data_IF_188146507226
#
_entry.id   IF_188146507226
#
_cell.length_a   1.000
_cell.length_b   1.000
_cell.length_c   1.000
_cell.angle_alpha   90.00
_cell.angle_beta   90.00
_cell.angle_gamma   90.00
#
_symmetry.space_group_name_H-M   'P 1'
#
loop_
_entity.id
_entity.type
_entity.pdbx_description
1 polymer ?
#
# COMPACT_ATOMS: atom_id res chain seq x y z
N UNK A 1 -17.56 33.91 34.17
CA UNK A 1 -17.43 32.93 33.55
C UNK A 1 -16.75 32.60 32.15
N UNK A 2 -16.66 33.89 31.40
CA UNK A 2 -15.55 33.30 30.13
C UNK A 2 -14.45 33.44 30.78
N UNK A 3 -13.69 34.25 31.59
CA UNK A 3 -12.56 34.64 32.48
C UNK A 3 -11.85 32.91 32.40
N UNK A 4 -12.57 31.81 33.34
CA UNK A 4 -11.75 30.73 33.63
C UNK A 4 -11.97 29.84 32.31
N UNK A 5 -12.29 29.86 31.35
CA UNK A 5 -12.54 29.51 29.80
C UNK A 5 -11.08 29.80 29.12
N UNK A 6 -10.64 30.88 28.76
CA UNK A 6 -9.67 31.54 28.30
C UNK A 6 -8.08 31.14 29.21
N UNK A 7 -7.92 30.89 29.89
CA UNK A 7 -7.21 30.90 31.59
C UNK A 7 -7.18 28.85 31.70
N UNK A 8 -7.98 28.21 30.73
CA UNK A 8 -7.91 26.92 30.98
C UNK A 8 -7.31 26.39 29.44
N UNK A 9 -7.84 27.18 28.71
CA UNK A 9 -7.46 27.32 27.32
C UNK A 9 -6.18 27.46 27.07
N UNK A 10 -5.00 28.62 27.94
CA UNK A 10 -4.04 28.34 27.73
C UNK A 10 -2.93 27.47 28.67
N UNK A 11 -3.54 27.08 29.37
CA UNK A 11 -2.82 25.86 29.90
C UNK A 11 -3.25 24.53 29.72
N UNK A 12 -4.60 24.28 28.75
CA UNK A 12 -4.23 23.37 27.45
C UNK A 12 -2.86 23.41 26.57
N UNK A 13 -3.01 24.36 25.91
CA UNK A 13 -1.80 24.58 25.19
C UNK A 13 -0.60 24.55 25.60
N UNK A 14 -0.45 25.35 26.64
CA UNK A 14 0.81 25.26 27.44
C UNK A 14 1.61 23.59 27.61
N UNK A 15 0.23 23.22 28.12
CA UNK A 15 0.43 21.52 28.46
C UNK A 15 0.98 20.27 27.52
N UNK A 16 0.06 21.01 25.99
CA UNK A 16 0.86 20.34 25.07
C UNK A 16 1.86 20.71 24.09
N UNK A 17 2.36 21.95 24.64
CA UNK A 17 3.53 22.09 24.11
C UNK A 17 4.98 21.98 24.83
N UNK A 18 4.66 21.72 26.45
CA UNK A 18 5.52 20.70 27.49
C UNK A 18 5.65 19.33 27.09
N UNK A 19 4.55 18.73 26.17
CA UNK A 19 5.12 17.80 25.60
C UNK A 19 5.79 17.65 25.06
N UNK A 20 7.15 16.49 25.35
CA UNK A 20 8.33 16.32 24.73
C UNK A 20 8.32 16.20 23.21
N UNK A 21 8.77 16.98 22.21
CA UNK A 21 8.89 16.33 21.11
C UNK A 21 9.24 14.51 20.47
N UNK A 22 9.30 13.96 21.77
CA UNK A 22 9.21 12.62 21.79
C UNK A 22 7.80 11.87 21.71
N UNK A 23 7.08 12.54 22.17
CA UNK A 23 5.41 11.88 23.05
C UNK A 23 4.92 12.31 21.93
N UNK A 24 4.90 13.64 21.30
CA UNK A 24 4.08 13.90 20.43
C UNK A 24 4.85 13.08 19.03
N UNK A 25 5.71 12.89 18.88
CA UNK A 25 6.55 11.67 17.78
C UNK A 25 5.47 10.14 18.33
N UNK A 26 5.35 9.64 19.33
CA UNK A 26 4.94 8.68 19.60
C UNK A 26 3.35 8.64 19.55
N UNK A 27 2.53 9.48 19.21
CA UNK A 27 1.09 9.68 19.38
C UNK A 27 1.02 9.97 17.58
N UNK A 28 2.17 10.12 16.64
CA UNK A 28 1.50 10.05 15.30
C UNK A 28 2.12 9.09 14.26
N UNK A 29 2.98 8.39 15.07
CA UNK A 29 3.71 7.05 14.28
C UNK A 29 2.87 5.86 14.16
N UNK A 30 1.52 5.79 15.25
CA UNK A 30 0.81 4.27 15.11
C UNK A 30 -0.71 5.09 14.10
N UNK A 31 -0.97 6.05 14.30
CA UNK A 31 -2.10 6.57 12.93
C UNK A 31 -0.83 6.37 11.73
N UNK A 32 0.11 6.56 11.93
CA UNK A 32 1.01 6.40 10.56
C UNK A 32 1.09 5.31 10.19
N UNK A 33 1.50 4.05 10.83
CA UNK A 33 1.84 2.88 10.16
C UNK A 33 0.23 2.22 9.99
N UNK A 34 -0.87 2.93 10.61
CA UNK A 34 -2.28 2.34 10.08
C UNK A 34 -2.62 2.79 9.07
N UNK A 35 -2.23 4.08 8.24
CA UNK A 35 -2.24 4.27 6.89
C UNK A 35 -1.30 3.77 5.90
N UNK A 36 -0.17 3.30 6.45
CA UNK A 36 0.90 2.79 5.52
C UNK A 36 0.86 1.12 5.75
N UNK A 37 -0.37 0.72 6.76
CA UNK A 37 -0.27 -0.23 6.42
C UNK A 37 -1.85 -1.12 5.42
N UNK A 38 -2.10 0.13 5.32
CA UNK A 38 -3.40 -0.07 4.52
C UNK A 38 -3.34 0.20 3.02
N UNK A 39 -2.35 1.20 2.94
CA UNK A 39 -2.05 1.62 1.90
C UNK A 39 -0.86 0.46 1.13
N UNK A 40 0.00 -0.12 2.09
CA UNK A 40 0.86 -1.05 1.74
C UNK A 40 -0.30 -2.25 1.13
N UNK A 41 -0.79 -2.89 2.37
CA UNK A 41 -1.91 -4.06 1.57
C UNK A 41 -2.51 -4.11 0.49
N UNK A 42 -3.43 -2.55 -0.06
CA UNK A 42 -3.89 -1.97 -1.06
C UNK A 42 -2.95 -2.45 -1.98
N UNK A 43 -1.88 -1.83 -1.83
CA UNK A 43 -0.84 -1.55 -2.72
C UNK A 43 -0.65 -2.80 -3.41
N UNK A 44 -0.30 -3.87 -2.59
CA UNK A 44 0.07 -5.05 -2.80
C UNK A 44 -0.92 -5.93 -3.46
N UNK A 45 -2.42 -6.08 -2.71
CA UNK A 45 -3.38 -6.54 -3.79
C UNK A 45 -3.53 -6.35 -5.03
N UNK A 46 -3.32 -5.13 -5.28
CA UNK A 46 -3.73 -4.55 -6.83
C UNK A 46 -2.96 -5.49 -7.55
N UNK A 47 -1.13 -5.33 -7.92
CA UNK A 47 -0.44 -6.43 -8.63
C UNK A 47 -1.05 -7.67 -8.47
N UNK A 48 -1.58 -8.13 -7.51
CA UNK A 48 -1.86 -9.32 -7.23
C UNK A 48 -3.15 -9.95 -8.18
N UNK A 49 -4.25 -8.81 -7.59
CA UNK A 49 -5.41 -8.73 -8.25
C UNK A 49 -5.37 -8.61 -9.89
N UNK A 50 -4.62 -8.12 -10.62
CA UNK A 50 -4.32 -7.77 -11.96
C UNK A 50 -3.71 -9.17 -12.83
N UNK A 51 -2.74 -9.86 -11.73
CA UNK A 51 -2.14 -11.16 -12.10
C UNK A 51 -3.12 -12.23 -11.90
N UNK A 52 -3.96 -12.10 -11.03
CA UNK A 52 -5.34 -12.93 -10.77
C UNK A 52 -6.26 -13.01 -11.95
N UNK A 53 -7.01 -11.85 -11.66
CA UNK A 53 -7.55 -11.22 -12.80
C UNK A 53 -7.05 -11.90 -14.28
N UNK A 54 -6.32 -11.46 -14.61
CA UNK A 54 -5.59 -11.80 -16.21
C UNK A 54 -5.12 -13.02 -16.29
N UNK A 55 -5.62 -13.91 -15.17
CA UNK A 55 -5.09 -15.51 -15.53
C UNK A 55 -6.36 -16.18 -15.55
N UNK A 56 -7.55 -15.64 -14.71
CA UNK A 56 -8.79 -16.05 -14.84
C UNK A 56 -9.22 -15.93 -16.02
N UNK A 57 -8.99 -14.80 -16.92
CA UNK A 57 -9.93 -14.26 -17.97
C UNK A 57 -8.79 -15.11 -19.31
N UNK A 58 -7.68 -15.45 -19.25
CA UNK A 58 -6.71 -16.40 -19.91
C UNK A 58 -7.60 -17.50 -20.06
N UNK A 59 -7.73 -18.30 -18.73
CA UNK A 59 -8.40 -19.45 -18.45
C UNK A 59 -10.02 -19.96 -19.08
N UNK A 60 -10.69 -18.43 -19.06
CA UNK A 60 -11.84 -18.55 -19.48
C UNK A 60 -11.91 -18.49 -20.81
N UNK A 61 -11.62 -17.64 -21.49
CA UNK A 61 -10.40 -17.37 -23.18
C UNK A 61 -10.50 -18.90 -23.68
N UNK A 62 -9.49 -19.45 -22.36
CA UNK A 62 -9.07 -21.06 -22.89
C UNK A 62 -10.49 -22.19 -22.78
N UNK A 63 -11.65 -21.55 -22.41
CA UNK A 63 -13.01 -22.41 -22.23
C UNK A 63 -13.70 -22.72 -23.86
N UNK A 64 -13.18 -21.53 -24.58
CA UNK A 64 -13.68 -21.19 -25.89
C UNK A 64 -13.06 -21.95 -27.01
N UNK A 65 -13.42 -22.95 -27.69
CA UNK A 65 -12.50 -23.27 -28.73
C UNK A 65 -11.76 -22.96 -29.86
N UNK A 66 -12.65 -21.43 -30.18
CA UNK A 66 -12.33 -20.69 -30.69
C UNK A 66 -11.08 -19.99 -31.05
N UNK A 67 -10.72 -19.55 -29.62
CA UNK A 67 -9.57 -18.99 -28.69
C UNK A 67 -8.80 -19.55 -27.72
N UNK A 68 -8.49 -20.73 -27.80
CA UNK A 68 -8.26 -21.19 -27.10
C UNK A 68 -6.54 -21.56 -27.06
N UNK A 69 -5.96 -21.66 -27.93
CA UNK A 69 -4.40 -21.18 -28.08
C UNK A 69 -4.32 -19.99 -28.24
N UNK A 70 -5.00 -18.56 -28.10
CA UNK A 70 -4.68 -16.99 -27.41
C UNK A 70 -5.22 -17.40 -26.17
N UNK A 71 -5.53 -18.30 -25.12
CA UNK A 71 -5.70 -18.25 -23.54
C UNK A 71 -4.77 -19.11 -23.12
N UNK A 72 -3.99 -19.86 -24.10
CA UNK A 72 -3.25 -20.68 -23.42
C UNK A 72 -2.06 -19.96 -23.71
N UNK A 73 -1.42 -19.56 -24.99
CA UNK A 73 -0.29 -18.66 -24.94
C UNK A 73 -0.17 -17.34 -24.04
N UNK A 74 -1.34 -16.77 -23.93
CA UNK A 74 -0.95 -15.62 -22.67
C UNK A 74 -1.04 -15.97 -21.14
N UNK A 75 -1.57 -17.43 -20.85
CA UNK A 75 -1.29 -18.15 -19.56
C UNK A 75 0.18 -17.94 -19.70
N UNK A 76 0.75 -19.05 -20.62
CA UNK A 76 2.48 -19.38 -20.91
C UNK A 76 2.89 -17.85 -20.56
N UNK A 77 2.58 -16.82 -21.09
CA UNK A 77 3.09 -15.69 -21.44
C UNK A 77 3.39 -15.12 -20.19
N UNK A 78 2.34 -14.93 -19.30
CA UNK A 78 2.05 -14.40 -17.73
C UNK A 78 3.06 -15.11 -16.89
N UNK A 79 2.93 -16.65 -16.75
CA UNK A 79 3.57 -17.44 -15.79
C UNK A 79 5.43 -17.27 -16.62
N UNK A 80 5.69 -17.04 -17.36
CA UNK A 80 7.29 -17.07 -18.18
C UNK A 80 7.58 -15.32 -17.44
N UNK A 81 7.12 -14.75 -17.99
CA UNK A 81 7.33 -12.99 -17.34
C UNK A 81 7.21 -13.02 -15.70
N UNK A 82 6.23 -13.63 -14.80
CA UNK A 82 6.63 -13.88 -13.47
C UNK A 82 8.08 -14.68 -13.10
N UNK A 83 8.05 -15.93 -13.93
CA UNK A 83 8.88 -16.98 -14.02
C UNK A 83 10.43 -15.64 -14.10
N UNK A 84 10.30 -14.88 -14.82
CA UNK A 84 11.49 -13.93 -14.98
C UNK A 84 12.14 -12.98 -14.14
N UNK A 85 10.89 -12.68 -13.16
CA UNK A 85 11.37 -12.16 -11.98
C UNK A 85 11.75 -13.04 -11.03
N UNK A 86 11.16 -14.36 -11.13
CA UNK A 86 11.28 -15.44 -9.82
C UNK A 86 12.38 -16.69 -10.08
N UNK A 87 13.52 -16.48 -10.54
CA UNK A 87 14.54 -16.94 -10.88
C UNK A 87 13.93 -18.61 -11.00
N UNK A 88 12.64 -18.62 -12.43
CA UNK A 88 12.20 -19.74 -12.85
C UNK A 88 10.81 -19.85 -12.28
N UNK A 89 10.59 -19.62 -10.76
CA UNK A 89 9.86 -20.05 -9.75
C UNK A 89 8.32 -18.38 -10.01
N UNK A 90 7.13 -18.84 -10.44
CA UNK A 90 6.42 -17.80 -11.13
C UNK A 90 5.74 -17.24 -9.39
N UNK A 91 5.52 -18.10 -8.88
CA UNK A 91 5.29 -17.83 -7.31
C UNK A 91 6.06 -16.86 -6.89
N UNK A 92 7.80 -17.29 -6.74
CA UNK A 92 8.92 -15.95 -6.41
C UNK A 92 8.27 -14.86 -7.01
N UNK A 93 8.62 -14.79 -8.17
CA UNK A 93 8.50 -13.38 -9.43
C UNK A 93 7.16 -12.57 -8.76
N UNK A 94 5.93 -13.21 -8.49
CA UNK A 94 4.92 -12.66 -7.55
C UNK A 94 4.71 -11.81 -6.98
N UNK A 95 5.48 -12.72 -5.82
CA UNK A 95 6.19 -12.16 -4.15
C UNK A 95 6.78 -10.61 -4.83
N UNK A 96 8.09 -10.96 -5.99
CA UNK A 96 8.78 -9.72 -5.56
C UNK A 96 8.04 -8.66 -6.32
N UNK A 97 7.08 -9.08 -7.55
CA UNK A 97 5.87 -7.60 -7.48
C UNK A 97 5.23 -6.99 -6.56
N UNK A 98 4.34 -8.27 -6.20
CA UNK A 98 3.72 -7.28 -4.80
C UNK A 98 4.54 -6.83 -3.93
N UNK A 99 5.85 -7.18 -3.75
CA UNK A 99 6.92 -6.69 -2.68
C UNK A 99 7.04 -5.15 -3.11
N UNK A 100 7.71 -4.92 -4.40
CA UNK A 100 7.99 -3.43 -5.03
C UNK A 100 6.64 -2.91 -4.79
N UNK A 101 5.68 -3.25 -5.52
CA UNK A 101 4.17 -2.39 -5.24
C UNK A 101 4.20 -1.64 -3.93
N UNK A 102 4.09 -2.86 -2.98
CA UNK A 102 3.74 -2.63 -1.42
C UNK A 102 5.03 -1.70 -1.09
N UNK A 103 6.59 -1.82 -1.51
CA UNK A 103 7.51 -0.67 -1.06
C UNK A 103 7.41 1.05 -1.87
N UNK A 104 6.40 0.84 -2.84
CA UNK A 104 6.13 1.95 -3.74
C UNK A 104 4.91 3.04 -3.05
N UNK A 105 3.93 2.02 -2.52
CA UNK A 105 2.62 2.31 -2.32
C UNK A 105 3.38 2.73 -0.76
N UNK A 106 3.90 2.37 0.31
CA UNK A 106 4.68 2.71 1.34
C UNK A 106 5.43 3.93 1.78
N UNK A 107 6.19 4.51 0.33
CA UNK A 107 6.85 5.50 0.15
C UNK A 107 5.74 6.56 0.18
N UNK A 108 4.59 6.32 -0.97
CA UNK A 108 3.98 7.36 -1.22
C UNK A 108 3.18 7.71 -0.06
N UNK A 109 2.52 6.66 0.83
CA UNK A 109 1.87 7.01 1.74
C UNK A 109 2.98 7.98 2.96
N UNK A 110 4.14 7.65 3.36
CA UNK A 110 5.11 8.11 3.70
C UNK A 110 5.32 9.24 3.71
N UNK A 111 5.24 9.89 2.34
CA UNK A 111 5.76 10.97 1.62
C UNK A 111 4.18 12.29 1.52
N UNK A 112 3.00 11.61 1.44
CA UNK A 112 1.89 12.67 1.90
C UNK A 112 1.54 12.94 3.25
N UNK A 113 2.47 12.29 4.09
CA UNK A 113 2.09 12.61 5.05
C UNK A 113 3.41 13.53 5.32
N UNK A 114 4.16 13.31 4.95
CA UNK A 114 5.50 14.61 5.18
C UNK A 114 4.94 15.78 4.88
N UNK A 115 4.02 15.77 3.77
CA UNK A 115 3.73 16.69 2.91
C UNK A 115 2.59 17.48 3.98
N UNK A 116 1.76 16.26 3.98
CA UNK A 116 0.87 17.07 5.56
C UNK A 116 0.84 17.81 6.70
N UNK A 117 2.16 17.11 7.30
CA UNK A 117 3.07 17.77 8.99
C UNK A 117 3.72 19.16 7.98
N UNK A 118 4.25 19.40 6.68
CA UNK A 118 4.47 20.60 6.39
C UNK A 118 3.72 21.51 5.97
N UNK A 119 2.84 21.24 5.66
CA UNK A 119 1.50 22.40 5.17
C UNK A 119 0.59 23.04 6.66
N UNK A 120 1.42 22.52 7.50
CA UNK A 120 0.77 23.21 8.76
C UNK A 120 1.30 23.75 9.70
#
# INVERSE_FOLDING_TARGET
MISNLTEVNGTRKQAEDSRSPLDKFMSILPHFLRSLLLAITFSFIAPLLLIAVGLITFVLMSHLPIIQNLGTLGCHQMLKFLATFGDGHPLQGCLVIALTFSLVGGLFDTYACCQNFRSN
#
